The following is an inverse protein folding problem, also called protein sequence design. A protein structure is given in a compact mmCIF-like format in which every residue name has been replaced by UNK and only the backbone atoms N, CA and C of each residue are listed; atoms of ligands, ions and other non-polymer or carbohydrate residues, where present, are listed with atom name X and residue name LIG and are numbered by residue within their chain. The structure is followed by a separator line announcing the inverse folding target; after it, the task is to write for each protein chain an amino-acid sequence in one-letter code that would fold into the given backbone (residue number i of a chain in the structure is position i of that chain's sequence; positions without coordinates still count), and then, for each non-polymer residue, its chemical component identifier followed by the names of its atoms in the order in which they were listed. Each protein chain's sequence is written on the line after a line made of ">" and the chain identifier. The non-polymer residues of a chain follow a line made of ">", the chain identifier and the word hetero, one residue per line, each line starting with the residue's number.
data_IF_768402671459
#
_entry.id   IF_768402671459
#
_cell.length_a   1.000
_cell.length_b   1.000
_cell.length_c   1.000
_cell.angle_alpha   90.00
_cell.angle_beta   90.00
_cell.angle_gamma   90.00
#
_symmetry.space_group_name_H-M   'P 1'
#
loop_
_entity.id
_entity.type
_entity.pdbx_description
1 polymer ?
#
# COMPACT_ATOMS: atom_id res chain seq x y z
N UNK A 1 19.06 20.01 12.08
CA UNK A 1 18.32 20.96 11.86
C UNK A 1 17.37 20.47 10.99
N UNK A 2 16.28 20.34 11.28
CA UNK A 2 14.87 19.73 10.59
C UNK A 2 14.41 21.25 10.15
N UNK A 3 14.69 21.36 8.11
CA UNK A 3 14.09 22.43 7.58
C UNK A 3 12.61 22.30 8.03
N UNK A 4 11.88 23.12 7.27
CA UNK A 4 10.21 22.99 8.02
C UNK A 4 9.99 21.89 6.64
N UNK A 5 10.59 21.73 5.54
CA UNK A 5 10.06 20.84 4.79
C UNK A 5 10.06 19.82 4.82
N UNK A 6 10.84 19.28 6.20
CA UNK A 6 11.30 17.57 6.79
C UNK A 6 10.27 16.93 7.50
N UNK A 7 9.07 18.13 7.95
CA UNK A 7 7.98 17.39 9.22
C UNK A 7 7.30 16.40 8.65
N UNK A 8 7.23 15.99 9.60
CA UNK A 8 6.15 14.63 9.16
C UNK A 8 4.42 15.00 9.11
N UNK A 9 4.03 14.36 7.69
CA UNK A 9 2.49 14.83 7.83
C UNK A 9 1.56 14.86 9.27
N UNK A 10 1.03 16.22 9.27
CA UNK A 10 0.10 15.70 10.53
C UNK A 10 -0.70 14.54 10.47
N UNK A 11 -1.02 13.98 11.09
CA UNK A 11 -2.32 12.62 11.22
C UNK A 11 -3.72 13.06 11.05
N UNK A 12 -4.00 14.36 11.27
CA UNK A 12 -5.19 15.35 10.77
C UNK A 12 -5.62 15.47 9.70
N UNK A 13 -4.55 15.29 8.51
CA UNK A 13 -4.67 14.81 7.24
C UNK A 13 -5.51 14.06 6.76
N UNK A 14 -5.51 12.79 7.70
CA UNK A 14 -6.01 11.76 7.48
C UNK A 14 -7.25 11.14 8.12
N UNK A 15 -8.21 12.21 7.45
CA UNK A 15 -9.84 12.29 8.11
C UNK A 15 -10.55 10.83 7.78
N UNK A 16 -11.72 10.88 8.43
CA UNK A 16 -12.57 9.70 7.99
C UNK A 16 -13.23 9.66 6.18
N UNK A 17 -13.58 11.14 6.05
CA UNK A 17 -13.74 11.30 4.75
C UNK A 17 -12.17 10.58 4.18
N UNK A 18 -11.31 11.05 4.25
CA UNK A 18 -10.27 10.59 3.42
C UNK A 18 -10.16 8.89 3.05
N UNK A 19 -10.72 8.03 4.05
CA UNK A 19 -10.20 6.66 3.74
C UNK A 19 -11.96 6.28 3.64
N UNK A 20 -12.73 6.97 3.38
CA UNK A 20 -14.21 6.28 2.56
C UNK A 20 -14.58 6.81 0.86
N UNK A 21 -13.78 8.04 0.79
CA UNK A 21 -13.84 8.87 -0.34
C UNK A 21 -12.58 9.06 -1.36
N UNK A 22 -10.87 8.49 -0.77
CA UNK A 22 -9.90 9.02 -1.71
C UNK A 22 -8.88 8.17 -1.42
N UNK A 23 -9.32 7.38 -0.27
CA UNK A 23 -8.10 5.94 -0.29
C UNK A 23 -8.75 4.75 -1.37
N UNK A 24 -7.80 4.10 -1.78
CA UNK A 24 -8.36 2.87 -2.87
C UNK A 24 -9.16 2.19 -2.53
N UNK A 25 -9.61 1.46 -3.08
CA UNK A 25 -10.66 0.48 -2.85
C UNK A 25 -11.82 1.02 -2.24
N UNK A 26 -11.90 2.14 -1.70
CA UNK A 26 -13.14 2.90 -0.56
C UNK A 26 -14.14 2.67 -1.36
N UNK A 27 -14.75 2.21 -2.82
CA UNK A 27 -15.93 1.78 -3.29
C UNK A 27 -16.22 0.14 -3.05
N UNK A 28 -15.25 -0.57 -2.87
CA UNK A 28 -15.20 -2.24 -3.01
C UNK A 28 -15.38 -2.11 -0.88
N UNK A 29 -14.48 -1.27 -0.37
CA UNK A 29 -14.86 -1.36 1.37
C UNK A 29 -16.52 -1.02 1.39
N UNK A 30 -17.01 -0.04 0.99
CA UNK A 30 -18.25 0.34 1.53
C UNK A 30 -19.59 -0.46 1.09
N UNK A 31 -19.72 -0.81 -0.18
CA UNK A 31 -20.41 -1.89 -0.87
C UNK A 31 -20.28 -3.29 0.02
N UNK A 32 -19.13 -3.74 0.13
CA UNK A 32 -18.78 -4.86 1.02
C UNK A 32 -18.86 -4.76 2.74
N UNK A 33 -18.93 -3.44 2.90
CA UNK A 33 -18.90 -3.69 4.48
C UNK A 33 -16.73 -3.79 5.19
N UNK A 34 -16.20 -3.95 4.02
CA UNK A 34 -15.23 -4.25 4.51
C UNK A 34 -15.10 -5.84 4.28
N UNK A 35 -16.01 -6.15 3.94
CA UNK A 35 -15.63 -8.00 3.99
C UNK A 35 -15.00 -8.24 2.73
N UNK A 36 -14.95 -7.75 1.86
CA UNK A 36 -13.95 -8.18 0.64
C UNK A 36 -12.50 -6.96 0.27
N UNK A 37 -11.43 -7.55 0.08
CA UNK A 37 -10.13 -6.79 -0.34
C UNK A 37 -10.72 -6.52 -1.43
N UNK A 38 -10.03 -5.16 -1.83
CA UNK A 38 -10.17 -4.94 -3.25
C UNK A 38 -8.83 -5.30 -4.14
N UNK A 39 -8.76 -5.53 -5.43
CA UNK A 39 -8.15 -6.36 -6.17
C UNK A 39 -7.13 -5.93 -5.96
N UNK A 40 -5.97 -4.77 -5.51
CA UNK A 40 -4.84 -4.09 -4.91
C UNK A 40 -4.44 -4.96 -4.03
N UNK A 41 -5.22 -4.57 -3.07
CA UNK A 41 -4.77 -5.19 -1.82
C UNK A 41 -4.93 -6.72 -1.41
N UNK A 42 -5.65 -7.24 -2.43
CA UNK A 42 -5.85 -8.73 -2.45
C UNK A 42 -4.68 -9.20 -3.57
N UNK A 43 -4.22 -8.84 -4.92
CA UNK A 43 -2.58 -8.94 -5.19
C UNK A 43 -1.68 -8.65 -4.56
N UNK A 44 -1.40 -7.74 -3.53
CA UNK A 44 -0.55 -7.37 -2.60
C UNK A 44 -0.22 -8.30 -1.50
N UNK A 45 -1.82 -8.57 -0.84
CA UNK A 45 -1.81 -9.58 0.09
C UNK A 45 -1.37 -10.96 -0.09
N UNK A 46 -1.32 -11.60 -1.77
CA UNK A 46 -0.82 -12.83 -2.18
C UNK A 46 0.31 -13.15 -2.37
N UNK A 47 1.15 -11.56 -2.44
CA UNK A 47 2.38 -11.77 -2.32
C UNK A 47 2.98 -12.12 -1.09
N UNK A 48 2.51 -11.81 0.03
CA UNK A 48 3.11 -12.02 1.25
C UNK A 48 2.97 -13.61 1.27
N UNK A 49 2.28 -14.57 0.91
CA UNK A 49 2.54 -15.97 1.43
C UNK A 49 2.13 -16.49 2.97
N UNK A 50 1.11 -15.82 3.57
CA UNK A 50 0.75 -15.89 4.41
C UNK A 50 0.28 -17.14 4.92
N UNK A 51 0.08 -17.84 6.06
CA UNK A 51 0.11 -19.26 6.70
C UNK A 51 -0.40 -19.44 7.86
N UNK A 52 -1.66 -19.73 7.97
CA UNK A 52 -2.23 -20.06 9.53
C UNK A 52 -1.80 -19.91 10.51
N UNK A 53 0.11 -20.31 10.86
CA UNK A 53 0.29 -19.92 12.11
C UNK A 53 1.04 -18.97 12.28
N UNK A 54 1.04 -17.97 11.04
CA UNK A 54 2.23 -16.82 11.06
C UNK A 54 1.62 -15.36 12.31
N UNK A 55 2.72 -14.70 12.37
CA UNK A 55 2.14 -13.42 13.42
C UNK A 55 2.80 -12.10 12.06
N UNK A 56 1.43 -11.62 12.11
CA UNK A 56 1.35 -10.27 10.70
C UNK A 56 1.17 -9.20 11.26
N UNK A 57 1.64 -8.13 11.23
CA UNK A 57 2.26 -7.00 11.57
C UNK A 57 1.42 -6.14 10.11
N UNK A 58 0.60 -5.45 10.28
CA UNK A 58 -0.03 -4.31 8.87
C UNK A 58 0.67 -3.31 9.46
N UNK A 59 0.92 -2.19 8.57
CA UNK A 59 1.50 -0.77 9.46
C UNK A 59 0.76 0.26 7.89
N UNK A 60 0.17 0.73 8.78
CA UNK A 60 -0.76 1.50 7.74
C UNK A 60 -1.90 0.96 7.58
N UNK A 61 -2.54 0.53 8.68
CA UNK A 61 -3.86 -0.46 8.76
C UNK A 61 -5.22 0.09 8.13
N UNK A 62 -5.21 1.50 8.05
CA UNK A 62 -6.77 2.08 7.87
C UNK A 62 -8.13 1.65 8.02
N UNK A 63 -8.60 1.43 7.27
CA UNK A 63 -9.55 0.72 7.65
C UNK A 63 -10.21 -0.64 8.38
N UNK A 64 -9.14 -1.10 7.92
CA UNK A 64 -8.87 -2.49 8.83
C UNK A 64 -9.06 -4.39 7.66
N UNK A 65 -9.07 -3.93 6.52
CA UNK A 65 -9.64 -4.88 5.85
C UNK A 65 -8.48 -5.71 5.71
N UNK A 66 -6.99 -5.45 5.51
CA UNK A 66 -5.80 -6.49 5.40
C UNK A 66 -5.90 -7.39 7.46
N UNK A 67 -6.55 -6.67 7.97
CA UNK A 67 -6.75 -7.23 9.35
C UNK A 67 -7.71 -8.04 9.13
N UNK A 68 -9.03 -7.66 8.96
CA UNK A 68 -9.92 -8.37 8.61
C UNK A 68 -10.06 -9.54 8.08
N UNK A 69 -9.12 -9.98 6.89
CA UNK A 69 -9.05 -10.62 6.52
C UNK A 69 -7.94 -11.99 6.44
N UNK A 70 -6.95 -11.60 7.33
CA UNK A 70 -5.91 -12.01 8.26
C UNK A 70 -6.84 -13.09 9.46
N UNK A 71 -7.67 -12.30 9.79
CA UNK A 71 -8.88 -12.79 11.19
C UNK A 71 -9.71 -13.75 10.91
N UNK A 72 -10.34 -13.76 9.10
CA UNK A 72 -11.11 -14.57 8.56
C UNK A 72 -10.21 -16.51 8.17
N UNK A 73 -9.21 -15.79 8.10
CA UNK A 73 -7.98 -16.65 7.61
C UNK A 73 -7.43 -17.55 8.78
N UNK A 74 -7.77 -17.42 10.15
CA UNK A 74 -7.14 -17.57 10.98
C UNK A 74 -5.99 -17.46 11.69
N UNK A 75 -5.50 -15.96 11.57
CA UNK A 75 -4.08 -15.61 11.38
C UNK A 75 -3.85 -14.61 12.43
N UNK A 76 -2.98 -14.59 12.94
CA UNK A 76 -3.12 -13.53 14.61
C UNK A 76 -2.42 -12.46 13.72
N UNK A 77 -3.39 -11.40 13.71
CA UNK A 77 -2.79 -10.04 13.23
C UNK A 77 -2.90 -8.81 14.16
N UNK A 78 -2.00 -8.01 13.64
CA UNK A 78 -1.00 -6.84 14.60
C UNK A 78 -1.82 -5.45 13.17
N UNK A 79 -2.84 -4.46 13.55
CA UNK A 79 -2.37 -3.33 12.95
C UNK A 79 -1.72 -2.18 13.40
N UNK A 80 -1.39 -1.51 12.75
CA UNK A 80 -0.76 0.36 13.25
C UNK A 80 -1.21 1.23 12.50
N UNK A 81 -1.93 1.97 12.93
CA UNK A 81 -1.90 3.52 12.24
C UNK A 81 -1.40 5.08 13.11
N UNK A 82 -0.97 5.71 12.71
CA UNK A 82 -0.87 7.09 12.91
C UNK A 82 -1.69 7.59 13.24
N UNK A 83 -3.23 7.82 12.00
CA UNK A 83 -3.95 8.30 12.19
C UNK A 83 -4.83 7.80 13.21
N UNK A 84 -5.42 8.66 14.46
CA UNK A 84 -6.64 8.02 15.20
C UNK A 84 -7.76 7.18 14.33
N UNK A 85 -8.55 8.52 13.56
CA UNK A 85 -9.51 7.52 12.53
C UNK A 85 -9.39 5.97 12.04
N UNK A 86 -8.48 6.08 11.37
CA UNK A 86 -7.92 5.01 11.39
C UNK A 86 -7.80 3.46 12.12
N UNK A 87 -7.57 3.68 13.35
CA UNK A 87 -7.38 2.97 14.11
C UNK A 87 -8.90 2.46 14.49
N UNK A 88 -9.50 3.62 14.73
CA UNK A 88 -10.94 3.42 15.42
C UNK A 88 -11.35 2.32 14.03
N UNK A 89 -11.47 2.65 13.44
CA UNK A 89 -12.14 2.50 12.02
C UNK A 89 -11.66 0.53 12.17
N UNK A 90 -10.17 0.77 12.14
CA UNK A 90 -9.84 -0.95 11.92
C UNK A 90 -10.40 -1.54 13.60
N UNK A 91 -10.36 -1.31 14.66
CA UNK A 91 -11.18 -1.73 15.89
C UNK A 91 -12.52 -2.01 15.37
N UNK A 92 -13.36 -0.93 15.07
CA UNK A 92 -14.57 -1.38 14.21
C UNK A 92 -14.87 -2.94 13.48
N UNK A 93 -13.99 -2.66 12.74
CA UNK A 93 -14.33 -4.00 11.98
C UNK A 93 -13.50 -5.18 12.34
N UNK A 94 -12.64 -5.24 13.30
CA UNK A 94 -12.34 -6.45 14.45
C UNK A 94 -13.66 -6.95 15.12
N UNK A 95 -13.96 -5.67 16.14
CA UNK A 95 -15.07 -6.17 16.92
C UNK A 95 -16.69 -6.79 16.22
N UNK A 96 -16.71 -5.96 14.96
CA UNK A 96 -17.84 -6.53 13.67
C UNK A 96 -17.47 -8.07 13.52
N UNK A 97 -16.12 -8.81 12.97
CA UNK A 97 -15.57 -9.61 12.74
C UNK A 97 -15.33 -10.76 13.97
N UNK A 98 -15.42 -9.84 14.87
CA UNK A 98 -15.53 -11.24 16.31
C UNK A 98 -17.04 -11.13 16.14
N UNK A 99 -17.78 -10.41 16.41
CA UNK A 99 -19.44 -11.04 16.47
C UNK A 99 -20.07 -11.46 15.64
N UNK A 100 -19.48 -11.34 13.92
CA UNK A 100 -19.71 -12.72 13.19
C UNK A 100 -19.61 -13.88 12.96
N UNK A 101 -18.21 -14.46 13.85
CA UNK A 101 -17.57 -15.51 14.31
C UNK A 101 -18.87 -16.44 14.87
N UNK A 102 -18.53 -17.84 14.35
CA UNK A 102 -19.52 -18.67 15.38
C UNK A 102 -18.55 -19.20 16.60
N UNK A 103 -19.31 -19.70 18.02
CA UNK A 103 -18.84 -21.31 18.48
C UNK A 103 -18.25 -21.60 18.30
N UNK A 104 -16.66 -21.82 18.96
CA UNK A 104 -15.92 -22.79 18.03
C UNK A 104 -14.78 -22.86 16.57
N UNK A 105 -15.03 -21.78 15.99
CA UNK A 105 -14.22 -21.27 14.96
C UNK A 105 -12.84 -20.66 15.89
N UNK A 106 -11.34 -20.74 15.29
CA UNK A 106 -10.17 -20.86 15.52
C UNK A 106 -10.53 -19.31 16.61
N UNK A 107 -9.72 -19.24 17.70
CA UNK A 107 -9.33 -18.12 18.37
C UNK A 107 -8.98 -17.27 17.56
N UNK A 108 -9.62 -16.05 16.78
CA UNK A 108 -9.69 -14.78 16.20
C UNK A 108 -8.14 -14.17 17.05
N UNK A 109 -7.20 -13.65 16.63
CA UNK A 109 -6.52 -13.10 17.75
C UNK A 109 -6.18 -11.57 16.49
N UNK A 110 -6.60 -10.61 16.88
CA UNK A 110 -6.41 -9.25 15.82
C UNK A 110 -5.65 -8.30 17.30
N UNK A 111 -4.94 -7.21 17.11
CA UNK A 111 -4.81 -6.53 18.14
C UNK A 111 -4.80 -4.77 17.29
N UNK A 112 -4.97 -3.87 17.78
CA UNK A 112 -4.84 -2.07 16.98
C UNK A 112 -4.29 -1.61 17.42
N UNK A 113 -3.16 -0.65 17.45
CA UNK A 113 -2.56 0.21 18.02
C UNK A 113 -2.52 1.52 17.22
N UNK A 114 -3.00 2.23 17.95
CA UNK A 114 -2.00 3.73 17.33
C UNK A 114 -0.81 3.76 17.70
N UNK A 115 0.19 4.23 16.70
CA UNK A 115 1.42 4.25 16.04
C UNK A 115 2.13 5.04 15.06
N UNK A 116 3.12 5.48 15.38
CA UNK A 116 4.28 5.72 14.20
C UNK A 116 4.81 4.79 13.82
N UNK A 117 5.16 4.53 12.39
CA UNK A 117 5.83 3.08 11.44
C UNK A 117 7.63 3.39 11.92
N UNK A 118 7.68 4.99 12.17
CA UNK A 118 9.16 4.93 12.94
C UNK A 118 9.41 4.42 14.28
N UNK A 119 8.49 4.37 15.47
CA UNK A 119 8.50 3.65 16.40
C UNK A 119 7.56 2.63 17.08
N UNK A 120 7.57 1.41 16.66
CA UNK A 120 6.98 0.29 16.26
C UNK A 120 7.03 0.16 18.14
N UNK A 121 5.53 -0.80 18.86
CA UNK A 121 5.31 -0.85 20.26
C UNK A 121 5.22 -2.18 20.89
N UNK A 122 6.50 -3.13 19.63
CA UNK A 122 6.15 -4.73 19.61
C UNK A 122 8.46 -4.56 19.78
N UNK A 123 8.54 -5.77 20.82
CA UNK A 123 9.91 -6.39 21.02
C UNK A 123 10.34 -6.96 19.19
N UNK A 124 11.58 -7.47 19.31
CA UNK A 124 12.18 -7.16 18.32
C UNK A 124 11.83 -8.99 18.10
N UNK A 125 12.53 -9.14 16.46
CA UNK A 125 11.98 -10.37 15.77
C UNK A 125 10.53 -11.10 16.39
N UNK A 126 9.47 -10.06 16.22
CA UNK A 126 7.92 -10.51 16.58
C UNK A 126 7.41 -11.32 15.19
N UNK A 127 7.26 -10.92 14.19
CA UNK A 127 6.88 -10.76 13.28
C UNK A 127 7.00 -11.77 12.29
N UNK A 128 6.42 -12.91 11.23
CA UNK A 128 6.73 -13.26 10.20
C UNK A 128 6.32 -12.86 8.78
N UNK A 129 5.44 -11.89 8.98
CA UNK A 129 5.24 -10.86 7.82
C UNK A 129 5.60 -9.48 8.25
N UNK A 130 5.53 -8.57 7.64
CA UNK A 130 5.42 -6.93 8.02
C UNK A 130 4.64 -6.48 6.53
N UNK A 131 3.72 -6.41 6.53
CA UNK A 131 2.82 -5.56 5.57
C UNK A 131 2.96 -3.95 5.20
N UNK A 132 3.03 -3.29 4.58
CA UNK A 132 3.09 -1.71 3.82
C UNK A 132 2.53 -1.61 2.99
N UNK A 133 1.14 -1.58 2.89
CA UNK A 133 0.66 -1.52 1.60
C UNK A 133 -0.10 0.47 1.37
N UNK A 134 0.15 1.03 0.60
CA UNK A 134 -0.05 2.72 0.57
C UNK A 134 0.26 3.29 1.48
N UNK A 135 1.71 3.29 1.83
CA UNK A 135 2.03 4.31 3.19
C UNK A 135 3.21 4.79 2.53
N UNK A 136 4.21 4.10 1.91
CA UNK A 136 5.58 4.68 1.82
C UNK A 136 5.73 6.26 0.82
N UNK A 137 4.75 6.17 0.14
CA UNK A 137 4.38 7.64 -0.42
C UNK A 137 3.59 8.63 0.21
N UNK A 138 3.79 8.10 1.21
CA UNK A 138 2.87 9.25 2.75
C UNK A 138 4.23 9.55 3.48
N UNK A 139 5.65 8.76 3.13
CA UNK A 139 6.43 9.35 3.86
C UNK A 139 7.70 9.89 3.31
N UNK A 140 8.46 11.11 4.51
CA UNK A 140 9.07 11.79 3.56
C UNK A 140 10.29 10.64 3.59
N UNK A 141 11.68 10.46 2.69
CA UNK A 141 12.74 9.65 2.57
C UNK A 141 13.19 9.19 3.63
N UNK A 142 13.67 10.68 4.67
CA UNK A 142 14.23 10.17 6.11
C UNK A 142 12.95 8.68 6.76
N UNK A 143 11.38 9.53 7.14
CA UNK A 143 10.26 8.42 7.87
C UNK A 143 10.84 7.38 7.34
N UNK A 144 10.76 6.87 5.96
CA UNK A 144 10.83 5.81 5.19
C UNK A 144 12.04 5.04 5.59
N UNK A 145 13.13 5.31 6.08
CA UNK A 145 14.07 5.07 6.04
C UNK A 145 14.01 4.68 8.02
N UNK A 146 13.62 4.99 8.48
CA UNK A 146 13.35 4.85 9.59
C UNK A 146 12.60 3.89 9.98
N UNK A 147 11.40 4.14 9.71
CA UNK A 147 10.03 2.87 9.86
C UNK A 147 10.76 1.83 8.88
N UNK A 148 11.52 1.75 8.05
CA UNK A 148 12.34 0.35 7.38
C UNK A 148 13.29 -0.47 8.50
N UNK A 149 14.08 0.94 9.36
CA UNK A 149 14.52 0.27 10.29
C UNK A 149 13.61 -0.32 11.89
N UNK A 150 12.90 0.20 11.93
CA UNK A 150 11.65 -0.60 12.71
C UNK A 150 11.43 -1.59 12.30
N UNK A 151 11.10 -2.17 10.87
CA UNK A 151 10.61 -2.63 10.41
C UNK A 151 11.72 -4.05 10.46
N UNK A 152 12.56 -3.85 10.09
CA UNK A 152 13.96 -4.65 10.54
C UNK A 152 13.97 -5.30 11.93
N UNK A 153 14.04 -4.46 12.92
CA UNK A 153 13.89 -5.10 13.84
C UNK A 153 12.72 -5.96 14.79
N UNK A 154 11.72 -5.48 14.02
CA UNK A 154 10.19 -6.40 14.90
C UNK A 154 10.30 -7.93 13.85
N UNK A 155 10.89 -7.50 13.07
CA UNK A 155 10.53 -8.71 11.62
C UNK A 155 11.60 -10.14 12.25
N UNK A 156 11.10 -11.02 12.18
CA UNK A 156 11.72 -12.67 12.34
C UNK A 156 12.96 -12.38 11.16
N UNK A 157 14.04 -13.24 11.39
CA UNK A 157 15.32 -13.12 10.64
C UNK A 157 14.89 -14.06 9.54
N UNK A 158 14.17 -14.68 9.08
CA UNK A 158 13.15 -15.49 8.32
C UNK A 158 12.24 -14.76 7.37
N UNK A 159 11.85 -13.83 8.78
CA UNK A 159 10.55 -12.81 7.91
C UNK A 159 10.95 -12.43 6.42
N UNK A 160 9.63 -11.78 6.27
CA UNK A 160 9.64 -11.34 5.16
C UNK A 160 9.08 -9.68 4.87
N UNK A 161 9.41 -8.82 4.67
CA UNK A 161 8.43 -7.62 4.65
C UNK A 161 8.14 -7.33 3.06
N UNK A 162 6.76 -7.11 2.83
CA UNK A 162 5.54 -7.01 1.73
C UNK A 162 5.59 -5.27 1.92
N UNK A 163 5.79 -4.46 0.52
CA UNK A 163 5.45 -3.30 0.03
C UNK A 163 4.89 -3.44 -1.30
N UNK A 164 3.67 -2.52 -1.15
CA UNK A 164 2.83 -1.75 -2.11
C UNK A 164 2.45 -0.63 -2.31
N UNK A 165 3.05 -0.05 -3.09
CA UNK A 165 2.87 1.76 -3.13
C UNK A 165 2.52 1.81 -4.87
N UNK A 166 1.64 3.06 -4.58
CA UNK A 166 1.33 3.99 -6.34
C UNK A 166 0.71 5.12 -5.94
N UNK A 167 1.25 6.18 -6.52
CA UNK A 167 1.89 5.61 -8.24
C UNK A 167 3.30 5.76 -8.10
N UNK A 168 3.51 4.78 -9.11
CA UNK A 168 5.24 4.38 -9.92
C UNK A 168 5.74 5.76 -10.28
N UNK A 169 6.76 6.80 -9.75
CA UNK A 169 6.98 7.87 -10.01
C UNK A 169 7.62 7.90 -11.53
N UNK A 170 8.25 6.94 -12.12
CA UNK A 170 8.20 7.25 -13.79
C UNK A 170 7.10 7.40 -14.59
N UNK A 171 6.02 6.70 -14.12
CA UNK A 171 4.54 6.66 -14.58
C UNK A 171 4.05 8.49 -14.72
N UNK A 172 4.31 8.77 -13.27
CA UNK A 172 4.30 10.48 -13.34
C UNK A 172 4.42 11.12 -13.97
N UNK A 173 5.98 10.90 -14.21
CA UNK A 173 7.07 12.11 -14.80
C UNK A 173 6.99 11.71 -16.40
N UNK A 174 6.66 10.51 -16.87
CA UNK A 174 7.23 10.02 -18.61
C UNK A 174 5.84 9.92 -19.12
N UNK A 175 5.17 8.90 -18.56
CA UNK A 175 4.03 8.11 -19.45
C UNK A 175 2.74 8.93 -19.27
N UNK A 176 2.20 10.04 -18.10
CA UNK A 176 1.26 10.49 -18.04
C UNK A 176 1.41 11.54 -18.87
N UNK A 177 2.41 11.94 -19.24
CA UNK A 177 2.13 13.76 -20.06
C UNK A 177 1.63 13.15 -21.74
N UNK A 178 2.04 11.91 -21.52
CA UNK A 178 1.80 11.34 -22.79
C UNK A 178 0.43 10.61 -23.00
N UNK A 179 -0.09 9.80 -22.00
CA UNK A 179 -1.61 9.44 -21.77
C UNK A 179 -2.66 10.90 -21.90
N UNK A 180 -2.14 11.68 -20.75
CA UNK A 180 -2.37 13.02 -20.89
C UNK A 180 -2.98 13.75 -22.60
N UNK A 181 -1.63 13.72 -23.49
CA UNK A 181 -1.89 14.58 -24.85
C UNK A 181 -2.54 13.82 -25.47
N UNK A 182 -2.39 12.51 -25.83
CA UNK A 182 -4.09 11.60 -26.37
C UNK A 182 -5.15 11.48 -25.89
N UNK A 183 -5.63 11.70 -24.42
CA UNK A 183 -6.71 11.87 -23.52
C UNK A 183 -7.03 13.26 -24.25
N UNK A 184 -6.61 14.04 -24.29
CA UNK A 184 -7.35 15.46 -24.78
C UNK A 184 -7.33 15.56 -25.88
N UNK A 185 -6.60 14.79 -26.78
CA UNK A 185 -7.53 14.71 -28.81
C UNK A 185 -8.35 14.41 -28.32
N UNK A 186 -8.63 13.24 -27.87
CA UNK A 186 -10.19 12.37 -27.51
C UNK A 186 -11.20 12.94 -26.69
N UNK A 187 -11.08 14.51 -26.51
CA UNK A 187 -12.28 15.12 -25.43
C UNK A 187 -12.07 15.03 -24.40
N UNK A 188 -11.29 14.44 -23.71
CA UNK A 188 -11.14 13.72 -22.49
C UNK A 188 -9.68 14.56 -21.69
N UNK A 189 -9.95 15.70 -21.60
CA UNK A 189 -9.00 16.71 -21.25
C UNK A 189 -9.07 17.13 -19.90
N UNK A 190 -10.49 16.81 -19.63
CA UNK A 190 -10.95 17.68 -18.35
C UNK A 190 -10.60 16.84 -16.67
N UNK A 191 -10.62 15.32 -17.45
CA UNK A 191 -10.52 14.15 -16.38
C UNK A 191 -9.15 14.04 -16.16
N UNK A 192 -8.46 14.89 -17.27
CA UNK A 192 -6.73 14.57 -16.77
C UNK A 192 -5.84 15.77 -16.77
N UNK A 193 -5.76 16.25 -15.60
CA UNK A 193 -4.93 17.53 -14.81
C UNK A 193 -3.86 17.57 -15.35
N UNK A 194 -2.81 18.71 -14.82
CA UNK A 194 -1.30 18.66 -15.90
C UNK A 194 -0.79 18.10 -14.65
N UNK A 195 -0.98 18.12 -13.12
CA UNK A 195 -0.65 17.49 -11.92
C UNK A 195 -0.98 16.17 -12.09
N UNK A 196 -0.47 15.00 -12.36
CA UNK A 196 -1.52 14.20 -11.98
C UNK A 196 -2.00 13.11 -10.48
N UNK A 197 -1.45 13.99 -9.13
CA UNK A 197 -2.09 14.37 -8.00
C UNK A 197 -3.68 14.32 -8.16
N UNK A 198 -3.41 15.55 -8.96
CA UNK A 198 -4.55 16.01 -8.85
C UNK A 198 -5.97 15.43 -9.01
N UNK A 199 -5.65 14.14 -9.49
CA UNK A 199 -6.92 13.52 -9.84
C UNK A 199 -8.18 12.94 -8.89
N UNK A 200 -6.99 12.74 -7.66
CA UNK A 200 -7.76 12.68 -6.52
C UNK A 200 -7.01 13.92 -5.40
N UNK A 201 -7.43 15.05 -5.58
CA UNK A 201 -7.13 16.38 -4.85
C UNK A 201 -6.35 15.71 -3.63
N UNK A 202 -6.64 15.55 -2.77
CA UNK A 202 -6.11 15.00 -1.18
C UNK A 202 -4.64 14.27 -1.68
N UNK A 203 -4.51 13.51 -2.69
CA UNK A 203 -2.54 13.20 -2.91
C UNK A 203 -2.07 14.33 -3.31
N UNK A 204 -2.39 15.31 -3.49
CA UNK A 204 -1.22 16.45 -3.39
C UNK A 204 -0.99 16.79 -2.20
N UNK A 205 -1.70 16.67 -1.18
CA UNK A 205 -1.18 17.10 -0.18
C UNK A 205 -0.64 16.02 1.12
N UNK A 206 -0.71 14.69 0.62
CA UNK A 206 -0.55 13.97 1.15
C UNK A 206 0.57 12.58 0.60
N UNK A 207 0.83 13.02 -1.13
CA UNK A 207 1.92 12.14 -1.80
C UNK A 207 2.88 12.96 -1.56
N UNK A 208 4.22 12.66 -0.50
CA UNK A 208 5.63 12.88 -0.67
C UNK A 208 6.57 12.37 -1.18
N UNK A 209 6.53 10.81 -1.49
CA UNK A 209 7.37 10.13 -2.04
C UNK A 209 7.24 9.14 -2.46
N UNK A 210 6.60 9.02 -3.90
CA UNK A 210 6.38 8.26 -4.90
C UNK A 210 7.40 7.54 -5.07
N UNK A 211 8.20 6.30 -5.54
CA UNK A 211 8.50 5.15 -5.45
C UNK A 211 8.49 4.99 -7.08
N UNK A 212 9.88 4.39 -7.45
CA UNK A 212 10.13 3.74 -8.63
C UNK A 212 10.99 2.26 -8.01
N UNK A 213 11.24 1.55 -9.38
CA UNK A 213 12.24 0.62 -9.08
C UNK A 213 13.23 0.85 -8.27
N UNK A 214 13.97 1.88 -8.81
CA UNK A 214 15.06 2.45 -8.49
C UNK A 214 15.36 3.00 -7.08
N UNK A 215 14.45 3.76 -6.42
CA UNK A 215 14.47 4.46 -5.54
C UNK A 215 13.82 3.06 -3.98
N UNK A 216 12.60 2.62 -4.64
CA UNK A 216 12.62 1.45 -3.63
C UNK A 216 13.77 0.47 -3.29
N UNK A 217 14.49 0.39 -4.37
CA UNK A 217 16.05 -0.64 -4.12
C UNK A 217 17.02 -0.16 -3.14
N UNK A 218 16.98 1.36 -3.27
CA UNK A 218 18.04 1.87 -2.78
C UNK A 218 17.44 2.22 -1.31
N UNK A 219 16.14 2.24 -0.95
CA UNK A 219 15.21 2.65 0.49
C UNK A 219 16.08 0.98 1.00
N UNK A 220 15.26 0.26 0.51
CA UNK A 220 15.60 -1.25 0.88
C UNK A 220 17.08 -2.07 1.59
N UNK A 221 18.25 -1.46 0.29
CA UNK A 221 19.39 -1.48 0.67
C UNK A 221 19.77 -0.39 1.75
N UNK A 222 19.45 -0.05 1.78
CA UNK A 222 20.14 1.58 3.03
C UNK A 222 19.63 1.44 4.37
N UNK A 223 18.32 0.75 4.31
CA UNK A 223 17.89 0.01 5.64
C UNK A 223 17.91 -1.01 6.53
N UNK A 224 19.25 -2.12 5.41
CA UNK A 224 19.66 -3.71 5.46
C UNK A 224 19.03 -4.44 5.17
N UNK A 225 18.13 -4.28 3.92
CA UNK A 225 17.04 -5.40 3.34
C UNK A 225 17.95 -5.74 1.92
N UNK A 226 17.05 -7.09 1.47
CA UNK A 226 17.55 -7.32 0.16
C UNK A 226 16.38 -7.68 -0.65
N UNK A 227 16.11 -8.13 -1.78
CA UNK A 227 14.63 -8.42 -2.09
C UNK A 227 14.56 -8.28 -3.75
N UNK A 228 13.05 -8.38 -4.14
CA UNK A 228 13.08 -8.44 -5.47
C UNK A 228 12.15 -6.71 -5.04
N UNK A 229 11.80 -5.93 -6.34
CA UNK A 229 11.03 -4.91 -6.81
C UNK A 229 10.92 -5.07 -8.24
N UNK A 230 9.33 -5.20 -8.69
CA UNK A 230 9.02 -4.72 -9.52
C UNK A 230 7.92 -4.17 -9.62
N UNK A 231 7.35 -3.82 -10.98
CA UNK A 231 6.32 -3.00 -11.79
C UNK A 231 4.75 -4.15 -11.82
N UNK A 232 4.09 -3.71 -11.40
CA UNK A 232 2.45 -4.15 -12.28
C UNK A 232 1.58 -3.12 -12.51
N UNK A 233 0.57 -3.61 -13.16
CA UNK A 233 -0.56 -3.16 -13.77
C UNK A 233 -1.47 -4.47 -13.72
N UNK A 234 -2.69 -3.92 -13.61
CA UNK A 234 -4.11 -4.48 -13.16
C UNK A 234 -4.27 -4.76 -14.66
N UNK A 235 -4.25 -6.19 -15.21
CA UNK A 235 -5.13 -6.53 -15.72
C UNK A 235 -6.45 -5.79 -16.34
N UNK A 236 -6.77 -4.76 -17.40
CA UNK A 236 -7.55 -3.93 -17.55
C UNK A 236 -8.51 -5.08 -18.24
N UNK A 237 -9.58 -5.67 -17.95
CA UNK A 237 -10.93 -6.16 -18.88
C UNK A 237 -11.40 -5.70 -18.98
N UNK A 238 -10.95 -4.75 -20.30
CA UNK A 238 -11.54 -4.11 -21.23
C UNK A 238 -11.93 -5.10 -22.68
N UNK A 239 -12.91 -4.86 -23.07
CA UNK A 239 -13.34 -5.48 -24.51
C UNK A 239 -12.63 -4.29 -25.23
N UNK A 240 -11.65 -4.77 -25.89
CA UNK A 240 -10.36 -3.99 -26.84
C UNK A 240 -10.41 -4.48 -28.27
N UNK A 241 -10.71 -3.26 -28.99
CA UNK A 241 -10.58 -4.15 -30.69
C UNK A 241 -8.65 -4.47 -30.88
N UNK A 242 -8.56 -5.17 -31.38
CA UNK A 242 -6.91 -5.65 -32.09
C UNK A 242 -5.78 -4.72 -32.15
N UNK A 243 -6.21 -3.01 -32.54
CA UNK A 243 -5.48 -2.77 -32.61
C UNK A 243 -4.86 -2.16 -31.55
N UNK A 244 -5.97 -1.49 -30.51
CA UNK A 244 -5.32 -0.99 -28.54
C UNK A 244 -5.22 -2.08 -28.68
N UNK A 245 -5.77 -3.39 -28.59
CA UNK A 245 -4.92 -4.61 -27.89
C UNK A 245 -3.32 -4.75 -27.74
N UNK A 246 -3.17 -4.29 -29.46
CA UNK A 246 -1.60 -4.37 -29.69
C UNK A 246 -0.88 -3.08 -29.10
N UNK A 247 -1.27 -2.21 -28.88
CA UNK A 247 -0.45 -1.16 -28.38
C UNK A 247 -0.38 -1.03 -27.11
N UNK A 248 -1.53 -1.75 -26.18
CA UNK A 248 -1.40 -1.82 -24.66
C UNK A 248 -0.41 -2.74 -24.77
N UNK A 249 -0.15 -3.72 -25.24
CA UNK A 249 0.27 -4.82 -25.27
C UNK A 249 2.28 -4.19 -25.28
N UNK A 250 2.80 -3.25 -26.46
CA UNK A 250 3.50 -3.05 -26.27
C UNK A 250 3.77 -2.43 -25.19
N UNK A 251 2.90 -1.90 -24.90
CA UNK A 251 3.23 -0.19 -23.71
C UNK A 251 3.49 -0.83 -21.96
N UNK A 252 2.53 -2.06 -21.83
CA UNK A 252 3.00 -2.89 -20.71
C UNK A 252 3.43 -4.35 -20.52
N UNK A 253 3.83 -4.51 -21.60
CA UNK A 253 4.49 -6.00 -21.51
C UNK A 253 5.47 -5.71 -21.97
N UNK A 254 6.42 -5.14 -22.93
CA UNK A 254 7.39 -4.82 -23.39
C UNK A 254 8.48 -3.69 -22.98
N UNK A 255 9.32 -4.51 -22.41
CA UNK A 255 10.70 -3.27 -21.71
C UNK A 255 11.35 -2.65 -22.79
N UNK A 256 11.90 -1.33 -22.62
CA UNK A 256 11.18 0.09 -21.73
C UNK A 256 10.29 0.33 -21.15
N UNK A 257 9.27 0.18 -21.85
CA UNK A 257 8.34 1.00 -21.94
C UNK A 257 7.25 0.53 -20.96
N UNK A 258 7.36 -1.27 -20.60
CA UNK A 258 6.60 -1.24 -19.41
C UNK A 258 7.00 -1.05 -18.00
N UNK A 259 8.19 -0.01 -17.83
CA UNK A 259 8.63 0.95 -16.83
C UNK A 259 8.31 1.76 -16.47
N UNK A 260 7.89 2.57 -17.84
CA UNK A 260 7.22 3.69 -17.63
C UNK A 260 5.65 3.98 -17.29
N UNK A 261 4.96 2.75 -17.75
CA UNK A 261 3.23 2.74 -18.33
C UNK A 261 2.64 1.98 -17.29
N UNK A 262 3.46 0.72 -16.38
CA UNK A 262 3.01 0.21 -15.08
C UNK A 262 2.74 0.95 -14.04
N UNK A 263 1.74 0.97 -12.78
CA UNK A 263 1.50 2.49 -11.96
C UNK A 263 1.99 1.77 -10.90
N UNK A 264 2.07 0.49 -10.48
CA UNK A 264 1.91 0.07 -9.24
C UNK A 264 3.72 -0.20 -8.93
N UNK A 265 3.78 -0.32 -7.48
CA UNK A 265 5.49 -0.61 -7.15
C UNK A 265 5.16 -1.89 -6.39
N UNK A 266 5.85 -2.85 -6.39
CA UNK A 266 5.67 -4.01 -5.54
C UNK A 266 7.25 -4.09 -4.84
N UNK A 267 6.99 -4.74 -3.35
CA UNK A 267 8.42 -5.10 -3.29
C UNK A 267 8.15 -6.46 -2.15
N UNK A 268 9.32 -7.50 -2.25
CA UNK A 268 9.71 -8.23 -0.96
C UNK A 268 11.04 -8.47 -0.87
N UNK A 269 11.10 -8.22 0.45
CA UNK A 269 12.21 -8.00 0.84
C UNK A 269 12.76 -9.13 2.33
N UNK A 270 13.74 -9.49 2.68
CA UNK A 270 14.18 -10.29 3.55
C UNK A 270 15.49 -9.35 4.24
N UNK A 271 15.53 -9.33 5.41
CA UNK A 271 16.53 -9.43 6.21
C UNK A 271 17.98 -9.47 5.74
N UNK A 272 19.16 -8.27 5.54
CA UNK A 272 20.22 -9.13 4.94
C UNK A 272 21.07 -8.85 5.92
N UNK A 273 22.00 -9.91 6.56
CA UNK A 273 23.11 -10.47 7.29
C UNK A 273 24.52 -9.85 6.93
#
# INVERSE_FOLDING_TARGET
>A
METEENKPLPSTLYTEEYFLTACEGYDVFVESEGRHLSRRLNDAFAVAEVEPHMRILDIGCGRGEIIRHCMKLGIEAYGVDYAEVATLMTRDVVNQTLAESEEGQHELVARVYRSDAKRLPFPDSSFDRVLMFDVVEHLYPWELHQAMLEVRRVLKDDGRFIIHTAPNRWYDRYAYPVVRFFRRLFGQGGHYPKNPRAIVPVNQDVHVNEQDIRSMNQALRAAGFQGKVWLDTPPQNRQENFILAGFRRLFFDVPPFRWFFEREVFAVALKRF
#
